data_IF_672340326844
#
_entry.id   IF_672340326844
#
_cell.length_a   1.000
_cell.length_b   1.000
_cell.length_c   1.000
_cell.angle_alpha   90.00
_cell.angle_beta   90.00
_cell.angle_gamma   90.00
#
_symmetry.space_group_name_H-M   'P 1'
#
loop_
_entity.id
_entity.type
_entity.pdbx_description
1 polymer ?
#
# COMPACT_ATOMS: atom_id res chain seq x y z
N UNK A 1 3.93 25.61 -0.50
CA UNK A 1 2.81 26.18 0.19
C UNK A 1 2.85 25.56 1.74
N UNK A 2 2.61 23.91 1.46
CA UNK A 2 2.92 22.94 2.76
C UNK A 2 4.56 22.69 3.28
N UNK A 3 5.41 22.62 1.96
CA UNK A 3 6.35 22.17 2.57
C UNK A 3 6.41 20.09 2.31
N UNK A 4 7.56 19.30 2.37
CA UNK A 4 7.71 18.43 2.62
C UNK A 4 6.96 17.48 3.14
N UNK A 5 7.30 18.03 4.62
CA UNK A 5 6.60 17.19 5.50
C UNK A 5 5.46 17.85 5.85
N UNK A 6 4.82 18.78 6.24
CA UNK A 6 3.35 19.15 6.51
C UNK A 6 2.83 18.59 4.98
N UNK A 7 3.15 18.81 4.13
CA UNK A 7 2.11 18.03 2.90
C UNK A 7 2.35 16.78 2.60
N UNK A 8 3.25 16.16 3.10
CA UNK A 8 2.76 15.14 3.41
C UNK A 8 1.90 14.08 4.95
N UNK A 9 1.95 15.04 5.72
CA UNK A 9 1.49 14.86 7.00
C UNK A 9 -0.24 15.00 6.36
N UNK A 10 -0.85 16.07 5.63
CA UNK A 10 -1.68 16.42 5.40
C UNK A 10 -2.45 14.95 4.17
N UNK A 11 -1.98 14.98 3.07
CA UNK A 11 -1.92 13.68 1.98
C UNK A 11 -1.82 12.18 2.64
N UNK A 12 -1.55 12.28 3.81
CA UNK A 12 -1.75 10.66 4.56
C UNK A 12 -2.54 11.04 5.53
N UNK A 13 -3.12 11.94 5.98
CA UNK A 13 -4.54 12.30 7.06
C UNK A 13 -5.47 11.93 5.82
N UNK A 14 -5.71 12.34 4.85
CA UNK A 14 -6.79 12.90 4.11
C UNK A 14 -6.72 11.29 3.26
N UNK A 15 -5.66 11.09 2.79
CA UNK A 15 -5.82 9.52 2.27
C UNK A 15 -6.54 8.41 3.46
N UNK A 16 -5.69 8.27 4.70
CA UNK A 16 -6.57 7.60 5.85
C UNK A 16 -8.03 8.06 6.40
N UNK A 17 -8.57 8.76 6.27
CA UNK A 17 -9.85 9.47 6.00
C UNK A 17 -10.78 8.94 5.06
N UNK A 18 -10.47 8.95 3.83
CA UNK A 18 -11.29 8.99 2.83
C UNK A 18 -11.19 7.37 2.78
N UNK A 19 -10.09 6.57 2.74
CA UNK A 19 -9.78 5.11 3.04
C UNK A 19 -10.61 4.61 3.86
N UNK A 20 -10.99 5.34 4.96
CA UNK A 20 -11.98 4.81 6.08
C UNK A 20 -13.15 5.08 5.76
N UNK A 21 -13.99 5.81 4.88
CA UNK A 21 -15.03 5.91 4.60
C UNK A 21 -15.19 5.16 3.49
N UNK A 22 -14.08 4.96 2.62
CA UNK A 22 -14.88 3.78 1.53
C UNK A 22 -14.86 1.86 1.82
N UNK A 23 -13.85 2.29 2.98
CA UNK A 23 -14.01 1.12 3.87
C UNK A 23 -15.20 0.54 4.58
N UNK A 24 -15.83 1.66 5.12
CA UNK A 24 -17.27 1.26 5.53
C UNK A 24 -18.48 1.36 4.84
N UNK A 25 -18.02 2.12 3.68
CA UNK A 25 -19.52 2.05 2.33
C UNK A 25 -19.11 0.57 1.93
N UNK A 26 -18.04 0.28 1.62
CA UNK A 26 -18.18 -0.75 1.38
C UNK A 26 -18.60 -2.31 1.73
N UNK A 27 -18.15 -1.73 3.31
CA UNK A 27 -18.75 -2.86 4.71
C UNK A 27 -20.33 -3.04 4.42
N UNK A 28 -21.03 -1.81 4.35
CA UNK A 28 -22.46 -1.51 4.62
C UNK A 28 -23.29 -1.69 3.86
N UNK A 29 -22.97 -1.25 2.40
CA UNK A 29 -23.80 -0.90 1.35
C UNK A 29 -23.02 -1.98 0.21
N UNK A 30 -22.07 -2.21 0.25
CA UNK A 30 -21.78 -3.09 -1.05
C UNK A 30 -21.62 -4.62 -0.69
N UNK A 31 -22.04 -5.08 0.56
CA UNK A 31 -22.42 -6.64 0.72
C UNK A 31 -23.41 -7.07 -0.52
N UNK A 32 -24.38 -6.59 -0.09
CA UNK A 32 -25.52 -6.87 -1.59
C UNK A 32 -24.77 -7.15 -3.05
N UNK A 33 -24.20 -5.74 -3.44
CA UNK A 33 -23.25 -5.87 -4.27
C UNK A 33 -22.39 -7.10 -4.89
N UNK A 34 -21.48 -7.19 -3.93
CA UNK A 34 -20.75 -8.18 -3.55
C UNK A 34 -20.84 -9.76 -3.63
N UNK A 35 -22.27 -10.20 -3.01
CA UNK A 35 -22.96 -11.30 -3.41
C UNK A 35 -23.64 -11.50 -4.82
N UNK A 36 -23.32 -10.62 -5.53
CA UNK A 36 -23.83 -10.40 -7.02
C UNK A 36 -23.04 -10.40 -7.67
N UNK A 37 -21.78 -10.19 -7.39
CA UNK A 37 -20.82 -10.16 -8.21
C UNK A 37 -19.82 -11.47 -8.51
N UNK A 38 -19.35 -11.68 -6.85
CA UNK A 38 -18.13 -12.67 -6.45
C UNK A 38 -19.37 -14.06 -5.82
N UNK A 39 -20.15 -13.88 -5.83
CA UNK A 39 -21.16 -15.49 -5.46
C UNK A 39 -20.13 -15.98 -3.85
N UNK A 40 -19.79 -17.31 -4.25
CA UNK A 40 -19.10 -17.99 -3.30
C UNK A 40 -17.87 -17.70 -3.24
N UNK A 41 -17.49 -17.39 -4.19
CA UNK A 41 -15.94 -17.15 -3.88
C UNK A 41 -15.15 -16.40 -3.51
N UNK A 42 -16.00 -15.24 -2.96
CA UNK A 42 -15.58 -14.18 -1.64
C UNK A 42 -14.77 -15.45 0.10
N UNK A 43 -16.12 -16.08 -0.34
CA UNK A 43 -16.09 -16.74 1.31
C UNK A 43 -14.68 -17.56 1.19
N UNK A 44 -14.22 -18.26 0.04
CA UNK A 44 -12.29 -19.29 0.06
C UNK A 44 -11.46 -17.91 0.12
N UNK A 45 -11.40 -16.69 0.03
CA UNK A 45 -10.43 -15.79 0.09
C UNK A 45 -10.78 -15.09 1.60
N UNK A 46 -11.97 -15.07 2.24
CA UNK A 46 -12.92 -14.59 3.59
C UNK A 46 -11.50 -15.18 4.81
N UNK A 47 -10.91 -16.43 4.49
CA UNK A 47 -10.74 -17.36 6.21
C UNK A 47 -9.02 -16.83 5.92
N UNK A 48 -8.45 -16.26 4.46
CA UNK A 48 -7.02 -16.30 4.35
C UNK A 48 -6.84 -14.51 5.01
N UNK A 49 -7.85 -13.90 5.01
CA UNK A 49 -7.33 -12.30 4.71
C UNK A 49 -7.95 -12.41 6.02
N UNK A 50 -8.82 -12.79 6.97
CA UNK A 50 -9.51 -12.90 8.80
C UNK A 50 -8.59 -13.04 9.69
N UNK A 51 -7.62 -14.16 9.45
CA UNK A 51 -6.71 -14.78 9.58
C UNK A 51 -5.08 -13.79 9.43
N UNK A 52 -4.66 -12.78 8.56
CA UNK A 52 -4.04 -12.18 8.42
C UNK A 52 -4.08 -10.82 7.42
N UNK A 53 -5.03 -10.07 8.21
CA UNK A 53 -5.57 -8.80 7.38
C UNK A 53 -4.71 -7.98 7.28
N UNK A 54 -3.83 -7.67 8.06
CA UNK A 54 -3.01 -6.29 8.20
C UNK A 54 -2.01 -6.86 7.10
N UNK A 55 -1.40 -8.02 7.36
CA UNK A 55 -0.09 -8.39 6.14
C UNK A 55 -0.95 -8.12 4.61
N UNK A 56 -2.26 -9.07 4.71
CA UNK A 56 -2.60 -8.95 3.43
C UNK A 56 -3.03 -7.01 2.87
N UNK A 57 -3.41 -6.54 3.73
CA UNK A 57 -3.57 -4.72 3.21
C UNK A 57 -2.45 -4.23 2.95
N UNK A 58 -1.16 -4.61 3.98
CA UNK A 58 -0.09 -4.23 3.83
C UNK A 58 0.53 -4.57 2.42
N UNK A 59 0.35 -5.89 2.09
CA UNK A 59 0.78 -6.58 0.83
C UNK A 59 0.06 -5.83 -0.65
N UNK A 60 -0.72 -5.40 -0.65
CA UNK A 60 -1.81 -5.26 -1.59
C UNK A 60 -1.31 -3.40 -1.80
N UNK A 61 -1.06 -2.80 -0.38
CA UNK A 61 -0.29 -1.21 -1.09
C UNK A 61 1.06 -1.73 -1.42
N UNK A 62 1.77 -2.60 -0.79
CA UNK A 62 3.20 -2.43 -1.18
C UNK A 62 3.63 -2.63 -2.92
N UNK A 63 2.31 -3.45 -2.72
CA UNK A 63 2.39 -3.93 -4.84
C UNK A 63 2.06 -2.84 -5.53
N UNK A 64 1.03 -1.61 -4.90
CA UNK A 64 1.18 -0.74 -5.55
C UNK A 64 -0.46 -0.75 -6.19
N UNK A 65 -1.32 -1.72 -5.63
CA UNK A 65 -2.46 -1.87 -5.96
C UNK A 65 -3.43 -0.84 -6.40
N UNK A 66 -4.26 -0.61 -7.10
CA UNK A 66 -4.94 1.38 -7.37
C UNK A 66 -5.99 1.33 -5.98
N UNK A 67 -5.95 2.00 -5.78
CA UNK A 67 -6.15 2.83 -4.12
C UNK A 67 -7.64 2.70 -3.74
N UNK A 68 -8.54 3.12 -4.77
CA UNK A 68 -9.78 2.87 -4.66
C UNK A 68 -10.48 1.73 -4.79
N UNK A 69 -10.35 1.02 -5.83
CA UNK A 69 -10.42 -0.60 -5.99
C UNK A 69 -10.03 -1.52 -4.24
N UNK A 70 -9.05 -1.05 -3.64
CA UNK A 70 -8.64 -1.63 -3.08
C UNK A 70 -9.26 -1.46 -1.24
N UNK A 71 -9.65 0.23 -0.97
CA UNK A 71 -10.19 0.54 -0.51
C UNK A 71 -11.98 -0.08 0.09
N UNK A 72 -12.70 -0.26 -1.29
CA UNK A 72 -14.13 -0.61 -1.30
C UNK A 72 -13.75 -2.19 -1.08
N UNK A 73 -13.33 -3.16 -2.15
CA UNK A 73 -12.89 -4.44 -1.91
C UNK A 73 -12.54 -4.99 -0.44
N UNK A 74 -11.60 -4.43 -0.06
CA UNK A 74 -11.21 -4.50 1.44
C UNK A 74 -12.59 -4.93 2.52
N UNK A 75 -13.65 -3.43 1.99
CA UNK A 75 -14.32 -3.71 3.04
C UNK A 75 -15.52 -4.20 2.46
N UNK A 76 -15.87 -5.39 1.65
CA UNK A 76 -16.35 -6.20 1.33
C UNK A 76 -16.11 -7.74 2.15
N UNK A 77 -14.32 -7.85 2.41
CA UNK A 77 -13.74 -9.07 3.45
C UNK A 77 -14.49 -8.86 4.30
N UNK A 78 -13.76 -9.92 5.29
CA UNK A 78 -13.84 -10.44 6.72
C UNK A 78 -12.70 -9.52 7.24
N UNK A 79 -12.30 -8.71 6.52
CA UNK A 79 -10.77 -7.80 7.15
C UNK A 79 -11.35 -6.89 8.32
N UNK A 80 -10.30 -6.57 9.42
CA UNK A 80 -10.70 -6.29 10.80
C UNK A 80 -10.14 -4.83 9.96
N UNK A 81 -11.43 -3.42 10.60
CA UNK A 81 -11.08 -2.23 10.52
C UNK A 81 -9.58 -1.76 10.85
N UNK A 82 -9.35 -2.19 11.90
CA UNK A 82 -7.96 -1.91 12.75
C UNK A 82 -6.78 -2.80 11.75
N UNK A 83 -7.34 -3.55 11.48
CA UNK A 83 -5.98 -4.40 9.90
C UNK A 83 -5.53 -3.73 9.05
N UNK A 84 -7.07 -3.39 8.08
CA UNK A 84 -7.31 -2.31 7.42
C UNK A 84 -6.54 -0.71 7.17
N UNK A 85 -6.61 -0.44 8.56
CA UNK A 85 -6.56 0.79 8.89
C UNK A 85 -4.59 1.15 9.18
N UNK A 86 -4.40 -0.02 9.79
CA UNK A 86 -2.65 0.11 10.27
C UNK A 86 -1.90 -0.64 9.15
N UNK A 87 -2.69 -1.51 8.37
CA UNK A 87 -2.27 -1.60 6.74
C UNK A 87 -1.31 -0.39 5.97
N UNK A 88 -2.49 0.54 5.81
CA UNK A 88 -2.94 1.39 4.53
C UNK A 88 -2.36 2.33 5.02
N UNK A 89 -2.01 2.67 6.45
CA UNK A 89 -1.20 3.90 6.95
C UNK A 89 0.72 3.12 6.61
N UNK A 90 0.68 2.59 7.55
CA UNK A 90 1.89 1.76 7.37
C UNK A 90 2.66 1.87 5.59
N UNK A 91 1.33 0.95 4.90
CA UNK A 91 1.74 1.28 3.60
C UNK A 91 2.18 2.87 2.69
N UNK A 92 1.35 3.35 3.31
CA UNK A 92 1.29 4.24 2.69
C UNK A 92 2.81 5.04 2.83
N UNK A 93 3.14 4.96 4.29
CA UNK A 93 4.09 5.43 4.66
C UNK A 93 5.63 4.72 4.01
N UNK A 94 5.57 3.36 4.45
CA UNK A 94 6.61 2.71 3.26
C UNK A 94 6.39 3.62 1.93
N UNK A 95 5.42 2.90 1.04
CA UNK A 95 5.65 3.46 -0.64
C UNK A 95 5.81 4.57 -0.66
N UNK A 96 5.46 5.85 0.10
CA UNK A 96 6.10 7.02 -0.11
C UNK A 96 7.56 7.13 -0.07
N UNK A 97 7.81 6.89 1.49
CA UNK A 97 9.48 6.76 1.57
C UNK A 97 10.18 6.27 0.13
N UNK A 98 10.00 4.85 0.06
CA UNK A 98 10.80 4.40 -1.16
C UNK A 98 10.92 5.12 -2.50
N UNK A 99 9.13 5.42 -3.05
CA UNK A 99 9.48 6.10 -4.02
C UNK A 99 9.83 7.57 -3.92
N UNK A 100 9.77 8.75 -3.17
CA UNK A 100 10.51 9.81 -2.75
C UNK A 100 11.87 9.43 -2.78
N UNK A 101 12.45 8.18 -1.91
CA UNK A 101 13.81 7.78 -2.29
C UNK A 101 14.58 7.80 -3.68
N UNK A 102 13.45 6.76 -4.06
CA UNK A 102 14.39 6.02 -5.97
C UNK A 102 14.29 7.87 -6.90
N UNK A 103 13.37 8.10 -6.49
CA UNK A 103 13.17 9.74 -7.45
C UNK A 103 14.05 10.58 -7.03
N UNK A 104 14.30 10.99 -6.00
CA UNK A 104 15.36 11.79 -5.29
C UNK A 104 16.41 11.32 -5.76
N UNK A 105 16.68 10.28 -6.24
CA UNK A 105 18.12 9.89 -6.18
C UNK A 105 18.18 10.15 -8.09
N UNK A 106 17.20 9.55 -8.46
CA UNK A 106 17.25 9.93 -10.32
C UNK A 106 17.23 11.63 -10.53
N UNK A 107 16.43 12.25 -9.70
CA UNK A 107 16.93 13.79 -9.67
C UNK A 107 18.23 14.32 -9.23
N UNK A 108 18.68 13.56 -8.58
CA UNK A 108 20.35 14.18 -7.96
C UNK A 108 21.07 13.71 -9.48
N UNK A 109 21.00 12.93 -9.87
CA UNK A 109 21.80 12.05 -11.40
C UNK A 109 21.36 13.01 -12.56
N UNK A 110 19.87 13.57 -12.94
CA UNK A 110 19.67 14.33 -13.79
C UNK A 110 20.49 15.62 -13.59
N UNK A 111 20.02 16.28 -12.36
CA UNK A 111 20.54 17.76 -11.94
C UNK A 111 21.83 17.38 -12.04
N UNK A 112 22.96 16.71 -11.78
CA UNK A 112 24.23 16.84 -11.86
C UNK A 112 25.09 16.97 -13.49
N UNK A 113 24.41 16.01 -14.36
CA UNK A 113 24.29 16.12 -15.63
C UNK A 113 25.46 14.79 -15.98
N UNK A 114 25.86 13.94 -14.74
CA UNK A 114 26.81 13.23 -15.11
C UNK A 114 26.14 11.86 -14.96
N UNK A 115 25.84 11.17 -15.91
CA UNK A 115 25.16 10.18 -16.39
C UNK A 115 26.26 8.49 -15.50
N UNK A 116 27.26 9.01 -15.29
CA UNK A 116 28.19 7.84 -14.90
C UNK A 116 27.62 7.48 -13.39
N UNK A 117 26.92 8.53 -12.66
CA UNK A 117 26.51 8.33 -11.18
C UNK A 117 25.24 7.44 -11.53
N UNK A 118 24.34 6.54 -12.49
CA UNK A 118 23.75 5.97 -12.47
C UNK A 118 24.41 4.37 -11.56
N UNK A 119 25.19 4.17 -12.37
CA UNK A 119 26.12 3.04 -11.85
C UNK A 119 26.90 3.12 -9.91
N UNK A 120 26.56 4.49 -9.32
CA UNK A 120 26.43 4.58 -7.88
C UNK A 120 26.14 3.53 -7.17
N UNK A 121 26.69 3.13 -6.22
CA UNK A 121 26.23 2.08 -5.11
C UNK A 121 24.56 2.75 -4.57
N UNK A 122 24.36 4.35 -4.65
CA UNK A 122 23.40 4.93 -3.90
C UNK A 122 22.04 4.52 -5.24
N UNK A 123 22.45 4.41 -6.29
CA UNK A 123 21.25 4.48 -7.40
C UNK A 123 21.05 2.69 -7.29
N UNK A 124 21.77 1.86 -6.73
CA UNK A 124 21.98 0.19 -7.08
C UNK A 124 20.86 -0.01 -5.67
N UNK A 125 21.37 1.01 -4.70
CA UNK A 125 20.61 0.41 -3.03
C UNK A 125 19.35 1.05 -3.67
N UNK A 126 18.90 2.05 -4.18
CA UNK A 126 17.41 2.67 -4.22
C UNK A 126 16.60 1.54 -5.29
N UNK A 127 17.46 1.09 -6.37
CA UNK A 127 16.87 0.14 -7.12
C UNK A 127 16.71 -1.03 -6.37
N UNK A 128 17.39 -1.38 -5.71
CA UNK A 128 17.44 -2.95 -4.65
C UNK A 128 16.19 -2.56 -3.57
N UNK A 129 16.25 -1.22 -2.75
CA UNK A 129 14.99 -1.07 -2.19
C UNK A 129 13.35 -1.03 -2.56
N UNK A 130 13.78 -0.28 -3.92
CA UNK A 130 12.50 -0.12 -4.68
C UNK A 130 12.11 -1.99 -4.89
N UNK A 131 13.00 -3.10 -5.98
CA UNK A 131 12.97 -3.85 -5.77
C UNK A 131 12.23 -4.83 -4.39
N UNK A 132 13.16 -4.64 -3.88
CA UNK A 132 12.64 -5.49 -2.52
C UNK A 132 11.57 -4.81 -1.45
N UNK A 133 10.77 -3.74 -1.90
CA UNK A 133 9.43 -3.65 -1.62
C UNK A 133 8.19 -4.62 -2.15
N UNK A 134 8.87 -5.06 -3.35
CA UNK A 134 7.85 -6.48 -3.94
C UNK A 134 8.26 -7.36 -3.40
N UNK A 135 8.89 -7.59 -2.52
CA UNK A 135 10.00 -8.94 -1.67
C UNK A 135 9.69 -8.94 -0.12
N UNK A 136 9.05 -7.55 0.31
CA UNK A 136 8.93 -7.25 1.80
C UNK A 136 7.50 -8.54 2.41
N UNK A 137 6.51 -8.50 1.08
CA UNK A 137 5.31 -8.91 1.55
C UNK A 137 5.98 -10.67 1.57
N UNK A 138 6.81 -11.20 0.87
CA UNK A 138 6.89 -12.43 1.11
C UNK A 138 7.83 -13.08 2.53
N UNK A 139 8.21 -12.23 2.84
CA UNK A 139 9.04 -11.68 3.83
C UNK A 139 8.20 -11.95 5.32
N UNK A 140 7.28 -11.27 5.24
CA UNK A 140 5.92 -10.74 6.38
C UNK A 140 5.50 -12.28 6.37
N UNK A 141 5.39 -12.93 5.27
CA UNK A 141 4.19 -14.00 5.11
C UNK A 141 4.84 -14.97 5.66
N UNK A 142 5.98 -15.43 5.31
CA UNK A 142 7.24 -15.93 6.15
C UNK A 142 7.22 -16.22 7.61
N UNK A 143 7.43 -15.05 7.95
CA UNK A 143 7.64 -14.79 9.72
C UNK A 143 6.25 -15.17 10.28
N UNK A 144 4.86 -14.62 9.75
CA UNK A 144 3.98 -15.01 10.35
C UNK A 144 3.30 -16.71 10.58
N UNK A 145 4.51 -17.55 9.86
CA UNK A 145 3.46 -18.58 9.39
C UNK A 145 3.82 -19.26 10.69
#
# INVERSE_FOLDING_TARGET
>A
IFGPYWGFLWVWFGAMLGSAAAFFIGRTLGREFAASLIGDKLKKYDDGIERNGFATVLYLRLVYFPFTPMNFGMGLTKVRFWDYIAGTGLGIIVGTFIFTFFIGTLKDVWASGNWGDLISFKVFFSIGLFAFSFFIPKVIKKITK
#
